data_IF_141563265090
#
_entry.id   IF_141563265090
#
_cell.length_a   1.000
_cell.length_b   1.000
_cell.length_c   1.000
_cell.angle_alpha   90.00
_cell.angle_beta   90.00
_cell.angle_gamma   90.00
#
_symmetry.space_group_name_H-M   'P 1'
#
loop_
_entity.id
_entity.type
_entity.pdbx_description
1 polymer ?
#
# COMPACT_ATOMS: atom_id res chain seq x y z
N UNK A 1 -4.85 8.29 -11.63
CA UNK A 1 -3.70 9.23 -10.57
C UNK A 1 -2.68 8.54 -9.99
N UNK A 2 -1.28 8.88 -10.39
CA UNK A 2 -0.23 7.97 -9.76
C UNK A 2 -0.06 8.49 -8.37
N UNK A 3 -0.26 7.92 -6.98
CA UNK A 3 0.25 8.73 -5.31
C UNK A 3 1.86 7.77 -5.40
N UNK A 4 2.25 8.55 -5.15
CA UNK A 4 4.01 8.18 -4.59
C UNK A 4 4.52 8.55 -3.00
N UNK A 5 3.95 7.74 -2.33
CA UNK A 5 4.46 7.78 -0.63
C UNK A 5 5.91 7.10 -1.04
N UNK A 6 6.85 7.62 -0.04
CA UNK A 6 8.27 7.40 0.39
C UNK A 6 8.04 7.04 2.24
N UNK A 7 8.68 5.91 2.38
CA UNK A 7 8.38 5.99 4.09
C UNK A 7 9.85 4.75 4.06
N UNK A 8 10.17 5.03 5.81
CA UNK A 8 11.72 3.98 5.92
C UNK A 8 10.83 2.96 6.99
N UNK A 9 11.63 1.78 6.86
CA UNK A 9 11.31 0.83 8.00
C UNK A 9 11.98 0.78 9.22
N UNK A 10 12.10 0.25 10.30
CA UNK A 10 12.89 0.41 11.47
C UNK A 10 14.48 0.17 11.14
N UNK A 11 14.69 -0.35 10.21
CA UNK A 11 16.29 -0.96 9.85
C UNK A 11 16.30 0.63 8.86
N UNK A 12 15.43 1.66 8.64
CA UNK A 12 16.28 2.46 7.88
C UNK A 12 16.05 2.40 6.02
N UNK A 13 15.95 1.22 6.21
CA UNK A 13 15.58 0.85 4.49
C UNK A 13 14.59 1.77 3.80
N UNK A 14 14.73 2.59 3.21
CA UNK A 14 13.84 3.03 1.91
C UNK A 14 12.69 1.93 1.83
N UNK A 15 11.89 2.88 1.24
CA UNK A 15 10.65 1.66 0.77
C UNK A 15 9.74 2.95 -0.25
N UNK A 16 9.01 2.48 -1.07
CA UNK A 16 7.93 3.47 -2.24
C UNK A 16 7.12 2.64 -2.61
N UNK A 17 5.58 3.05 -2.33
CA UNK A 17 4.65 2.90 -2.32
C UNK A 17 4.05 3.86 -3.58
N UNK A 18 3.63 2.98 -4.79
CA UNK A 18 2.94 3.30 -5.75
C UNK A 18 1.51 2.77 -5.70
N UNK A 19 0.41 3.73 -5.75
CA UNK A 19 -1.14 3.55 -5.48
C UNK A 19 -1.18 4.06 -7.40
N UNK A 20 -1.83 3.04 -8.06
CA UNK A 20 -2.01 3.32 -9.64
C UNK A 20 -4.00 3.27 -9.42
N UNK A 21 -4.68 3.94 -9.81
CA UNK A 21 -5.64 4.85 -10.03
C UNK A 21 -6.09 4.84 -11.23
N UNK A 22 -5.19 4.96 -12.51
CA UNK A 22 -5.64 4.75 -13.97
C UNK A 22 -6.04 6.09 -14.57
N UNK A 23 -5.98 6.85 -13.62
CA UNK A 23 -6.02 8.41 -14.26
C UNK A 23 -4.83 9.09 -14.69
N UNK A 24 -4.77 10.17 -15.03
CA UNK A 24 -3.35 10.76 -15.57
C UNK A 24 -3.08 11.65 -14.48
N UNK A 25 -1.40 11.64 -14.33
CA UNK A 25 -1.03 12.37 -13.12
C UNK A 25 -0.34 11.86 -11.99
N UNK A 26 0.83 12.30 -11.54
CA UNK A 26 1.57 12.10 -10.74
C UNK A 26 1.46 12.93 -9.14
N UNK A 27 1.43 12.62 -8.23
CA UNK A 27 1.04 13.05 -6.91
C UNK A 27 1.89 12.50 -5.60
N UNK A 28 2.74 13.00 -4.84
CA UNK A 28 3.47 13.17 -3.65
C UNK A 28 2.59 12.94 -2.43
N UNK A 29 2.60 11.78 -1.66
CA UNK A 29 1.87 11.66 -1.03
C UNK A 29 2.17 11.49 0.06
N UNK A 30 2.38 12.07 1.81
CA UNK A 30 2.94 11.48 3.05
C UNK A 30 2.48 10.67 3.38
N UNK A 31 2.92 9.62 3.75
CA UNK A 31 2.99 8.65 4.73
C UNK A 31 2.33 8.53 6.15
N UNK A 32 1.88 8.24 6.73
CA UNK A 32 1.30 8.26 8.11
C UNK A 32 2.38 7.53 9.18
N UNK A 33 2.44 7.38 10.59
CA UNK A 33 3.36 6.85 11.67
C UNK A 33 3.62 5.73 11.25
N UNK A 34 2.20 4.57 11.11
CA UNK A 34 2.39 3.55 10.65
C UNK A 34 2.19 3.26 9.05
N UNK A 35 2.86 3.66 8.08
CA UNK A 35 3.29 4.08 6.84
C UNK A 35 2.80 2.50 5.83
N UNK A 36 2.83 1.59 6.43
CA UNK A 36 2.58 0.28 5.54
C UNK A 36 2.37 -0.73 6.97
N UNK A 37 1.09 -1.55 7.08
CA UNK A 37 1.11 -3.05 8.05
C UNK A 37 0.27 -3.34 7.42
N UNK A 38 1.05 -5.02 6.99
CA UNK A 38 0.76 -6.41 6.53
C UNK A 38 0.35 -7.42 7.49
N UNK A 39 -1.09 -8.01 7.64
CA UNK A 39 -1.62 -8.68 8.24
C UNK A 39 -1.83 -10.15 7.39
N UNK A 40 -1.35 -10.98 8.12
CA UNK A 40 -1.50 -12.59 7.54
C UNK A 40 -2.34 -13.00 8.26
N UNK A 41 -3.66 -13.48 7.97
CA UNK A 41 -4.54 -14.68 8.65
C UNK A 41 -4.15 -15.77 8.95
N UNK A 42 -3.01 -16.35 9.34
CA UNK A 42 -2.32 -17.83 8.86
C UNK A 42 -2.47 -18.75 10.47
N UNK A 43 -2.64 -17.86 11.54
CA UNK A 43 -2.17 -18.83 12.93
C UNK A 43 -2.91 -18.93 13.96
N UNK A 44 -4.35 -19.65 13.53
CA UNK A 44 -5.00 -20.63 14.61
C UNK A 44 -5.30 -21.71 14.41
N UNK A 45 -5.43 -22.36 12.92
CA UNK A 45 -5.72 -23.60 12.51
C UNK A 45 -4.97 -24.28 11.31
N UNK A 46 -4.22 -25.42 11.53
CA UNK A 46 -3.54 -26.50 10.26
C UNK A 46 -4.37 -27.02 9.00
N UNK A 47 -5.67 -26.15 9.13
CA UNK A 47 -6.63 -26.96 7.97
C UNK A 47 -6.98 -25.58 7.30
N UNK A 48 -6.82 -24.29 7.33
CA UNK A 48 -7.20 -22.76 7.02
C UNK A 48 -6.95 -23.35 5.26
N UNK A 49 -7.73 -23.33 4.14
CA UNK A 49 -6.92 -23.63 2.55
C UNK A 49 -6.26 -22.05 2.35
N UNK A 50 -6.84 -21.12 2.94
CA UNK A 50 -6.53 -19.99 1.87
C UNK A 50 -5.34 -18.83 3.04
N UNK A 51 -4.70 -18.65 2.15
CA UNK A 51 -3.45 -17.85 2.96
C UNK A 51 -4.23 -15.88 2.33
N UNK A 52 -4.98 -15.68 3.31
CA UNK A 52 -5.27 -14.29 3.17
C UNK A 52 -4.20 -13.06 3.65
N UNK A 53 -3.59 -12.56 2.76
CA UNK A 53 -2.38 -11.48 3.47
C UNK A 53 -3.74 -10.28 3.26
N UNK A 54 -3.81 -9.84 4.26
CA UNK A 54 -4.17 -7.90 4.51
C UNK A 54 -3.68 -6.80 4.58
N UNK A 55 -3.03 -5.90 3.61
CA UNK A 55 -2.19 -4.77 3.60
C UNK A 55 -2.91 -3.45 3.75
N UNK A 56 -2.75 -2.50 4.51
CA UNK A 56 -3.44 -1.41 5.49
C UNK A 56 -2.22 -0.30 5.31
N UNK A 57 -2.46 0.61 4.22
CA UNK A 57 -1.65 1.62 3.65
C UNK A 57 -2.50 3.04 4.69
N UNK A 58 -1.60 4.31 5.50
CA UNK A 58 -1.94 5.14 6.17
C UNK A 58 -1.21 6.09 5.59
N UNK A 59 -2.59 6.90 4.81
CA UNK A 59 -1.96 8.48 4.44
C UNK A 59 -2.20 9.57 4.80
N UNK A 60 -1.44 10.25 4.71
CA UNK A 60 -1.61 11.84 5.83
C UNK A 60 -1.68 12.52 4.45
N UNK A 61 -3.17 13.01 3.82
CA UNK A 61 -3.13 14.60 3.27
C UNK A 61 -3.96 15.30 3.73
N UNK A 62 -3.74 16.63 3.36
CA UNK A 62 -4.64 17.53 3.79
C UNK A 62 -5.76 17.79 2.37
N UNK A 63 -6.06 17.05 1.72
CA UNK A 63 -7.20 16.59 0.68
C UNK A 63 -7.61 14.91 0.71
N UNK A 64 -9.07 15.06 0.76
CA UNK A 64 -9.53 14.00 0.15
C UNK A 64 -9.34 13.11 -1.11
N UNK A 65 -8.63 11.87 -0.60
CA UNK A 65 -8.14 11.55 -1.99
C UNK A 65 -9.40 10.24 -2.42
N UNK A 66 -10.04 10.59 -2.90
CA UNK A 66 -11.35 10.03 -3.33
C UNK A 66 -11.25 9.36 -4.04
N UNK A 67 -10.20 9.37 -4.91
CA UNK A 67 -9.90 8.48 -6.63
C UNK A 67 -9.38 7.24 -5.68
N UNK A 68 -8.76 7.27 -4.82
CA UNK A 68 -8.16 5.75 -4.36
C UNK A 68 -9.18 4.92 -3.94
N UNK A 69 -10.81 5.85 -3.71
CA UNK A 69 -11.27 4.29 -3.62
C UNK A 69 -12.07 3.63 -4.06
N UNK A 70 -11.90 2.67 -4.76
CA UNK A 70 -12.77 2.07 -5.70
C UNK A 70 -13.65 1.16 -5.30
N UNK A 71 -14.66 1.35 -5.82
CA UNK A 71 -15.97 1.09 -5.70
C UNK A 71 -16.35 -0.77 -6.10
N UNK A 72 -15.23 -0.75 -7.29
CA UNK A 72 -15.07 -2.33 -7.58
C UNK A 72 -13.62 -3.06 -6.54
N UNK A 73 -14.16 -4.15 -6.44
CA UNK A 73 -13.31 -4.92 -5.93
C UNK A 73 -11.95 -5.09 -6.43
N UNK A 74 -11.63 -4.91 -7.62
CA UNK A 74 -10.09 -5.28 -8.31
C UNK A 74 -9.98 -3.99 -8.99
N UNK A 75 -9.08 -2.97 -8.99
CA UNK A 75 -9.20 -1.91 -9.73
C UNK A 75 -8.41 -0.97 -9.38
N UNK A 76 -7.75 -0.84 -8.04
CA UNK A 76 -6.61 0.19 -7.55
C UNK A 76 -5.55 -1.09 -7.24
N UNK A 77 -4.34 -0.64 -8.34
CA UNK A 77 -3.01 -1.78 -8.07
C UNK A 77 -2.15 -0.94 -7.02
N UNK A 78 -1.66 -1.50 -5.86
CA UNK A 78 -0.87 -1.27 -4.83
C UNK A 78 0.66 -2.12 -5.06
N UNK A 79 1.79 -1.13 -5.11
CA UNK A 79 2.86 -1.83 -5.64
C UNK A 79 4.02 -1.40 -4.66
N UNK A 80 4.50 -2.39 -3.91
CA UNK A 80 5.64 -1.40 -3.05
C UNK A 80 7.06 -1.78 -3.73
N UNK A 81 8.05 -1.42 -3.58
CA UNK A 81 9.03 -1.20 -3.52
C UNK A 81 10.16 -1.11 -2.61
N UNK A 82 11.22 -1.68 -2.71
CA UNK A 82 12.16 -1.52 -1.17
C UNK A 82 12.97 -1.37 -2.38
N UNK A 83 14.24 -0.51 -2.14
CA UNK A 83 15.61 -0.16 -2.88
C UNK A 83 15.26 0.05 -4.53
N UNK A 84 13.97 0.44 -5.08
CA UNK A 84 13.62 0.06 -6.32
C UNK A 84 13.53 -0.95 -6.61
N UNK A 85 13.41 -2.24 -5.87
CA UNK A 85 13.06 -3.32 -6.41
C UNK A 85 11.20 -3.57 -6.21
N UNK A 86 10.47 -4.18 -6.91
CA UNK A 86 9.24 -4.33 -6.98
C UNK A 86 9.28 -5.75 -5.80
N UNK A 87 8.58 -5.74 -4.67
CA UNK A 87 8.00 -6.99 -3.76
C UNK A 87 6.41 -7.44 -4.08
N UNK A 88 6.45 -8.34 -4.10
CA UNK A 88 5.25 -8.94 -4.50
C UNK A 88 4.20 -9.18 -3.06
#
# INVERSE_FOLDING_TARGET
MKYIGHFKNINEIPYKVVIDTGGVGETEITMGADPFIVKYEGESTIYKPLKLSSASLNIVSSNYLFDIYSAEAQGTKIQLFRNNTELE
#
